data_IF_625565756628
#
_entry.id   IF_625565756628
#
_cell.length_a   1.000
_cell.length_b   1.000
_cell.length_c   1.000
_cell.angle_alpha   90.00
_cell.angle_beta   90.00
_cell.angle_gamma   90.00
#
_symmetry.space_group_name_H-M   'P 1'
#
loop_
_entity.id
_entity.type
_entity.pdbx_description
1 polymer ?
#
# COMPACT_ATOMS: atom_id res chain seq x y z
N UNK A 1 17.97 20.12 3.51
CA UNK A 1 18.04 18.87 2.99
C UNK A 1 16.65 18.61 3.15
N UNK A 2 15.65 17.60 2.26
CA UNK A 2 14.36 17.22 3.14
C UNK A 2 14.88 16.26 3.51
N UNK A 3 13.81 16.08 4.58
CA UNK A 3 14.28 14.78 5.48
C UNK A 3 13.39 13.86 4.92
N UNK A 4 14.18 12.61 4.12
CA UNK A 4 13.40 11.46 3.61
C UNK A 4 12.93 10.70 5.33
N UNK A 5 11.30 11.22 5.84
CA UNK A 5 10.93 10.55 6.79
C UNK A 5 10.49 9.00 6.50
N UNK A 6 11.38 8.37 7.03
CA UNK A 6 11.37 6.33 6.39
C UNK A 6 9.85 6.30 7.51
N UNK A 7 8.70 6.01 6.88
CA UNK A 7 7.48 5.80 7.07
C UNK A 7 7.54 4.22 7.17
N UNK A 8 7.02 3.90 8.79
CA UNK A 8 7.32 2.41 9.33
C UNK A 8 6.37 1.69 8.52
N UNK A 9 5.32 2.41 8.76
CA UNK A 9 3.74 1.74 8.19
C UNK A 9 3.03 2.61 7.17
N UNK A 10 1.99 1.81 6.33
CA UNK A 10 1.18 2.59 5.73
C UNK A 10 -0.38 2.61 6.54
N UNK A 11 -0.89 3.75 6.75
CA UNK A 11 -2.39 3.73 7.11
C UNK A 11 -3.13 3.02 6.43
N UNK A 12 -4.50 3.13 7.23
CA UNK A 12 -5.79 2.26 6.40
C UNK A 12 -5.86 3.15 4.92
N UNK A 13 -5.99 4.70 5.08
CA UNK A 13 -6.31 5.06 3.83
C UNK A 13 -5.69 4.90 2.62
N UNK A 14 -3.69 4.55 3.30
CA UNK A 14 -3.02 4.67 2.01
C UNK A 14 -2.86 2.91 1.82
N UNK A 15 -3.53 2.07 2.51
CA UNK A 15 -3.72 0.51 2.14
C UNK A 15 -4.53 0.35 0.82
N UNK A 16 -5.94 1.41 1.03
CA UNK A 16 -6.97 1.40 0.02
C UNK A 16 -6.06 1.54 -1.42
N UNK A 17 -5.10 2.98 -1.29
CA UNK A 17 -5.00 3.40 -2.40
C UNK A 17 -3.89 1.99 -2.88
N UNK A 18 -2.77 1.49 -2.20
CA UNK A 18 -2.38 0.60 -2.33
C UNK A 18 -3.10 -0.44 -3.31
N UNK A 19 -4.40 -0.84 -3.24
CA UNK A 19 -5.14 -1.77 -3.54
C UNK A 19 -5.15 -1.14 -4.97
N UNK A 20 -5.92 0.02 -5.17
CA UNK A 20 -6.38 0.82 -6.52
C UNK A 20 -4.80 0.92 -7.67
N UNK A 21 -3.64 1.08 -6.96
CA UNK A 21 -2.81 0.82 -7.70
C UNK A 21 -2.13 0.03 -7.94
N UNK A 22 -2.37 -1.08 -7.30
CA UNK A 22 -2.22 -2.65 -7.87
C UNK A 22 -3.32 -3.05 -9.09
N UNK A 23 -4.63 -2.70 -8.81
CA UNK A 23 -5.48 -2.91 -9.93
C UNK A 23 -5.16 -2.33 -11.07
N UNK A 24 -4.37 -1.15 -11.51
CA UNK A 24 -4.58 -0.17 -12.28
C UNK A 24 -2.76 -0.52 -12.80
N UNK A 25 -2.34 -2.00 -12.14
CA UNK A 25 -1.16 -2.96 -13.20
C UNK A 25 0.60 -2.39 -12.12
N UNK A 26 0.17 -1.43 -11.15
CA UNK A 26 1.21 -1.20 -10.76
C UNK A 26 2.34 -2.16 -9.69
N UNK A 27 3.39 -2.46 -9.99
CA UNK A 27 4.20 -2.91 -9.17
C UNK A 27 4.64 -2.80 -7.62
N UNK A 28 4.76 -3.73 -6.95
CA UNK A 28 4.80 -3.60 -5.33
C UNK A 28 6.23 -2.36 -5.10
N UNK A 29 7.28 -2.46 -5.83
CA UNK A 29 8.28 -1.39 -5.37
C UNK A 29 7.97 -0.13 -6.11
N UNK A 30 7.07 0.10 -7.34
CA UNK A 30 6.89 1.35 -7.61
C UNK A 30 6.00 2.06 -6.39
N UNK A 31 5.37 1.30 -5.95
CA UNK A 31 4.06 1.67 -5.02
C UNK A 31 4.49 1.66 -3.61
N UNK A 32 5.73 1.01 -3.53
CA UNK A 32 6.57 1.34 -2.12
C UNK A 32 7.24 2.68 -2.01
N UNK A 33 7.83 2.44 -3.38
CA UNK A 33 8.29 4.04 -3.76
C UNK A 33 7.84 5.40 -3.77
N UNK A 34 6.37 5.34 -4.06
CA UNK A 34 5.36 6.27 -3.71
C UNK A 34 5.02 6.71 -2.55
N UNK A 35 5.09 5.87 -1.60
CA UNK A 35 4.64 5.91 -0.21
C UNK A 35 5.73 6.38 1.02
N UNK A 36 6.97 6.07 -0.04
CA UNK A 36 8.10 6.31 0.99
C UNK A 36 8.13 4.66 2.14
N UNK A 37 7.62 3.74 1.84
CA UNK A 37 7.62 2.77 2.44
C UNK A 37 8.69 1.59 2.29
N UNK A 38 8.99 0.91 2.76
CA UNK A 38 9.88 -0.76 2.47
C UNK A 38 8.44 -1.20 1.86
N UNK A 39 8.62 -2.24 0.80
CA UNK A 39 8.46 -3.01 0.04
C UNK A 39 7.10 -4.42 1.13
N UNK A 40 8.08 -4.35 1.75
CA UNK A 40 7.26 -5.66 2.28
C UNK A 40 6.58 -5.16 2.68
N UNK A 41 5.79 -3.30 3.60
CA UNK A 41 4.87 -3.42 3.84
C UNK A 41 3.15 -3.11 3.00
N UNK A 42 4.01 -3.16 1.99
CA UNK A 42 3.17 -3.05 0.56
C UNK A 42 2.59 -4.40 0.54
N UNK A 43 3.40 -5.62 0.65
CA UNK A 43 3.12 -6.95 0.81
C UNK A 43 2.48 -7.26 1.86
N UNK A 44 2.51 -6.78 2.81
CA UNK A 44 1.20 -6.99 4.18
C UNK A 44 0.33 -6.74 3.69
N UNK A 45 -0.15 -5.61 2.97
CA UNK A 45 -1.53 -5.33 3.07
C UNK A 45 -2.12 -5.75 1.78
N UNK A 46 -1.03 -6.51 0.59
CA UNK A 46 -1.47 -7.10 -0.43
C UNK A 46 -2.11 -8.62 -0.50
N UNK A 47 -1.20 -8.94 0.97
CA UNK A 47 -1.49 -10.00 1.50
C UNK A 47 -2.97 -10.42 2.92
N UNK A 48 -3.54 -9.35 2.58
CA UNK A 48 -4.59 -8.57 4.00
C UNK A 48 -3.91 -9.35 5.40
N UNK A 49 -2.38 -9.39 5.90
CA UNK A 49 -1.68 -9.03 6.63
C UNK A 49 -1.85 -7.85 7.67
N UNK A 50 -2.06 -6.97 7.42
CA UNK A 50 -2.47 -5.84 8.14
C UNK A 50 -3.47 -4.69 6.87
N UNK A 51 -4.05 -4.04 7.41
CA UNK A 51 -5.36 -2.59 6.87
C UNK A 51 -6.10 -3.80 5.98
N UNK A 52 -6.48 -5.07 7.16
CA UNK A 52 -7.54 -6.05 6.39
C UNK A 52 -8.99 -5.56 6.23
N UNK A 53 -9.51 -5.54 5.47
CA UNK A 53 -10.79 -4.95 4.62
C UNK A 53 -10.43 -4.00 3.67
N UNK A 54 -9.04 -3.27 3.39
CA UNK A 54 -8.67 -2.10 2.61
C UNK A 54 -8.95 -2.38 1.34
N UNK A 55 -8.90 -3.50 1.14
CA UNK A 55 -9.37 -4.06 -0.25
C UNK A 55 -9.88 -4.28 -0.76
N UNK A 56 -11.40 -4.56 -0.30
CA UNK A 56 -12.93 -3.85 -0.32
C UNK A 56 -13.49 -2.91 -0.04
N UNK A 57 -12.83 -1.91 0.45
CA UNK A 57 -12.82 -0.94 0.86
C UNK A 57 -12.29 0.17 -0.55
N UNK A 58 -11.56 -0.36 -1.47
CA UNK A 58 -10.73 -0.10 -2.63
C UNK A 58 -12.06 -0.27 -3.83
N UNK A 59 -12.31 -1.13 -3.44
CA UNK A 59 -13.93 -1.11 -4.62
C UNK A 59 -13.62 -2.68 -5.02
N UNK A 60 -12.64 -3.57 -4.74
CA UNK A 60 -12.22 -4.85 -5.24
C UNK A 60 -13.16 -5.85 -4.61
N UNK A 61 -14.02 -5.97 -5.00
CA UNK A 61 -15.21 -7.08 -4.84
C UNK A 61 -14.79 -8.27 -5.40
N UNK A 62 -14.98 -9.61 -4.88
CA UNK A 62 -14.07 -11.17 -5.78
C UNK A 62 -15.04 -11.53 -6.56
#
# INVERSE_FOLDING_TARGET
MATHQIRKSLTYSEAIEVWKLRAEGSFQHNIAAKFGVNPARVNDVLKERKHVGSRTSAGEII
#
